data_IF_004248757161
#
_entry.id   IF_004248757161
#
_cell.length_a   1.000
_cell.length_b   1.000
_cell.length_c   1.000
_cell.angle_alpha   90.00
_cell.angle_beta   90.00
_cell.angle_gamma   90.00
#
_symmetry.space_group_name_H-M   'P 1'
#
loop_
_entity.id
_entity.type
_entity.pdbx_description
1 polymer ?
#
# COMPACT_ATOMS: atom_id res chain seq x y z
N UNK A 1 -4.77 36.15 7.23
CA UNK A 1 -6.18 35.24 6.67
C UNK A 1 -6.37 35.07 5.70
N UNK A 2 -5.78 34.82 3.96
CA UNK A 2 -5.83 34.47 2.74
C UNK A 2 -4.69 33.34 3.47
N UNK A 3 -3.66 33.12 4.00
CA UNK A 3 -2.61 32.77 4.20
C UNK A 3 -3.15 31.42 5.07
N UNK A 4 -3.57 31.54 6.02
CA UNK A 4 -4.21 30.73 7.06
C UNK A 4 -5.09 29.36 6.47
N UNK A 5 -6.38 30.11 5.90
CA UNK A 5 -6.97 29.28 5.04
C UNK A 5 -6.42 28.70 3.85
N UNK A 6 -5.39 28.81 3.07
CA UNK A 6 -4.73 28.30 2.73
C UNK A 6 -3.73 27.17 3.06
N UNK A 7 -3.48 26.90 3.94
CA UNK A 7 -2.39 26.11 5.20
C UNK A 7 -3.91 25.34 5.78
N UNK A 8 -4.74 25.98 6.25
CA UNK A 8 -5.85 24.87 6.78
C UNK A 8 -6.65 24.08 5.28
N UNK A 9 -6.42 23.81 4.46
CA UNK A 9 -6.79 23.91 3.40
C UNK A 9 -5.82 22.16 2.53
N UNK A 10 -4.76 23.26 2.09
CA UNK A 10 -3.48 22.19 2.68
C UNK A 10 -3.11 21.09 3.13
N UNK A 11 -3.37 21.21 4.09
CA UNK A 11 -3.70 20.43 5.94
C UNK A 11 -4.78 19.55 5.49
N UNK A 12 -5.75 19.55 4.86
CA UNK A 12 -7.15 18.66 4.76
C UNK A 12 -6.67 18.22 3.84
N UNK A 13 -6.10 18.70 2.72
CA UNK A 13 -5.72 17.30 1.72
C UNK A 13 -4.53 16.90 1.95
N UNK A 14 -3.88 16.69 2.34
CA UNK A 14 -2.43 15.94 3.35
C UNK A 14 -3.03 14.80 3.99
N UNK A 15 -3.83 15.51 4.64
CA UNK A 15 -4.79 13.99 5.83
C UNK A 15 -5.63 13.28 5.01
N UNK A 16 -6.28 13.94 4.06
CA UNK A 16 -6.88 12.77 3.25
C UNK A 16 -6.28 11.96 2.47
N UNK A 17 -5.19 12.30 1.66
CA UNK A 17 -4.15 11.69 1.01
C UNK A 17 -3.59 10.49 1.88
N UNK A 18 -2.93 10.69 3.39
CA UNK A 18 -2.56 9.88 4.27
C UNK A 18 -3.70 8.67 4.47
N UNK A 19 -4.70 8.82 4.77
CA UNK A 19 -5.79 8.49 5.61
C UNK A 19 -5.87 7.74 3.94
N UNK A 20 -6.24 7.92 2.88
CA UNK A 20 -6.12 6.71 2.07
C UNK A 20 -5.27 6.06 1.58
N UNK A 21 -3.92 6.00 1.76
CA UNK A 21 -2.85 5.30 1.38
C UNK A 21 -2.62 4.35 2.76
N UNK A 22 -2.95 4.76 3.75
CA UNK A 22 -2.77 4.02 5.00
C UNK A 22 -4.11 3.04 5.26
N UNK A 23 -5.12 3.33 4.63
CA UNK A 23 -6.08 2.28 4.27
C UNK A 23 -6.00 1.19 3.21
N UNK A 24 -5.09 1.91 1.92
CA UNK A 24 -4.53 0.55 0.92
C UNK A 24 -3.85 -0.10 1.30
N UNK A 25 -2.52 0.59 2.59
CA UNK A 25 -1.43 -0.23 3.25
C UNK A 25 -2.41 -1.45 3.80
N UNK A 26 -3.28 -1.13 4.79
CA UNK A 26 -3.90 -1.94 5.76
C UNK A 26 -4.54 -2.92 5.01
N UNK A 27 -5.01 -2.41 3.50
CA UNK A 27 -6.43 -3.66 3.07
C UNK A 27 -5.04 -4.43 2.26
N UNK A 28 -3.96 -3.99 1.74
CA UNK A 28 -3.03 -4.84 1.26
C UNK A 28 -2.24 -6.23 1.96
N UNK A 29 -2.34 -5.64 3.48
CA UNK A 29 -1.81 -6.02 4.36
C UNK A 29 -2.64 -7.22 4.93
N UNK A 30 -3.59 -7.20 5.21
CA UNK A 30 -4.89 -7.77 6.09
C UNK A 30 -5.13 -8.67 5.28
N UNK A 31 -5.76 -8.53 3.76
CA UNK A 31 -6.19 -9.90 3.29
C UNK A 31 -5.47 -9.58 2.06
N UNK A 32 -4.82 -9.10 1.11
CA UNK A 32 -4.33 -9.01 -0.45
C UNK A 32 -3.14 -9.98 -0.50
N UNK A 33 -2.36 -9.71 1.02
CA UNK A 33 -1.06 -10.15 0.57
C UNK A 33 -1.16 -12.13 1.51
N UNK A 34 -1.94 -11.90 2.36
CA UNK A 34 -2.10 -13.17 2.65
C UNK A 34 -2.74 -14.44 1.86
N UNK A 35 -3.85 -14.25 0.93
CA UNK A 35 -4.35 -14.37 -0.36
C UNK A 35 -3.52 -14.90 -1.09
N UNK A 36 -2.62 -13.90 -1.61
CA UNK A 36 -1.91 -14.09 -2.25
C UNK A 36 -0.61 -15.20 -2.76
N UNK A 37 0.07 -14.78 -0.88
CA UNK A 37 1.05 -16.32 -0.18
C UNK A 37 0.04 -17.38 -0.68
N UNK A 38 -1.02 -17.53 0.05
CA UNK A 38 -1.14 -18.75 0.04
C UNK A 38 -1.88 -18.95 -1.52
N UNK A 39 -2.14 -18.44 -2.09
CA UNK A 39 -1.95 -19.32 -3.98
C UNK A 39 -0.69 -19.57 -4.19
N UNK A 40 0.28 -18.99 -4.21
CA UNK A 40 1.51 -19.38 -4.17
C UNK A 40 1.91 -20.58 -3.69
N UNK A 41 1.39 -20.79 -2.23
CA UNK A 41 1.90 -22.44 -1.19
C UNK A 41 1.03 -23.43 -2.68
N UNK A 42 -0.73 -22.95 -2.75
CA UNK A 42 -1.38 -24.03 -3.25
C UNK A 42 -0.95 -24.15 -4.54
N UNK A 43 -0.14 -23.32 -5.92
CA UNK A 43 0.38 -23.70 -6.62
C UNK A 43 1.45 -24.31 -6.88
N UNK A 44 2.59 -24.01 -5.50
CA UNK A 44 3.73 -24.99 -5.12
C UNK A 44 3.52 -26.20 -5.43
N UNK A 45 2.97 -26.72 -4.13
CA UNK A 45 2.18 -27.96 -3.72
C UNK A 45 1.10 -28.61 -5.27
N UNK A 46 0.98 -28.28 -5.21
CA UNK A 46 -0.08 -28.73 -6.66
C UNK A 46 0.83 -28.69 -7.90
N UNK A 47 2.01 -27.90 -7.74
CA UNK A 47 3.07 -28.47 -8.91
C UNK A 47 3.98 -30.06 -8.43
N UNK A 48 4.17 -29.85 -7.24
CA UNK A 48 5.22 -31.08 -6.54
C UNK A 48 4.51 -32.36 -6.31
N UNK A 49 2.41 -32.07 -6.37
CA UNK A 49 2.25 -33.22 -6.85
C UNK A 49 2.04 -33.95 -8.42
N UNK A 50 2.74 -32.91 -9.28
CA UNK A 50 2.03 -32.92 -10.56
C UNK A 50 0.53 -33.12 -11.16
N UNK A 51 -0.27 -31.96 -10.17
CA UNK A 51 -1.95 -31.79 -10.37
C UNK A 51 -1.55 -30.03 -11.15
N UNK A 52 -0.92 -29.26 -10.95
CA UNK A 52 -0.71 -28.06 -11.85
C UNK A 52 0.64 -28.11 -12.34
N UNK A 53 0.65 -27.52 -13.69
CA UNK A 53 1.98 -26.73 -14.48
C UNK A 53 2.62 -25.80 -13.55
N UNK A 54 3.75 -26.04 -14.18
CA UNK A 54 5.13 -25.24 -13.63
C UNK A 54 4.40 -23.39 -14.08
N UNK A 55 3.47 -23.42 -15.04
CA UNK A 55 3.19 -21.85 -15.24
C UNK A 55 2.11 -21.37 -14.34
N UNK A 56 1.39 -22.25 -13.51
CA UNK A 56 0.60 -21.68 -12.61
C UNK A 56 1.25 -21.28 -11.24
N UNK A 57 2.43 -22.11 -11.20
CA UNK A 57 3.10 -21.47 -10.01
C UNK A 57 3.91 -20.01 -10.49
N UNK A 58 4.27 -19.75 -11.31
CA UNK A 58 5.05 -18.93 -12.04
C UNK A 58 4.06 -17.53 -12.06
N UNK A 59 2.84 -17.87 -12.68
CA UNK A 59 1.30 -16.89 -12.30
C UNK A 59 1.41 -16.42 -10.96
N UNK A 60 0.63 -17.12 -9.83
CA UNK A 60 0.99 -17.24 -8.77
C UNK A 60 2.27 -16.39 -8.03
N UNK A 61 3.00 -16.30 -7.93
CA UNK A 61 4.29 -16.07 -7.72
C UNK A 61 4.46 -14.80 -8.20
N UNK A 62 4.08 -14.74 -9.55
CA UNK A 62 3.34 -12.77 -10.51
C UNK A 62 2.84 -12.21 -9.28
N UNK A 63 1.84 -12.82 -8.95
CA UNK A 63 0.54 -11.84 -8.33
C UNK A 63 1.10 -11.84 -6.77
N UNK A 64 1.74 -12.63 -6.51
CA UNK A 64 2.10 -12.15 -5.17
C UNK A 64 3.24 -11.42 -4.82
N UNK A 65 4.57 -11.26 -5.64
CA UNK A 65 5.24 -10.05 -6.11
C UNK A 65 4.48 -8.76 -6.19
N UNK A 66 3.82 -8.70 -6.98
CA UNK A 66 2.87 -7.29 -7.78
C UNK A 66 2.10 -6.81 -6.39
N UNK A 67 1.22 -7.69 -5.50
CA UNK A 67 0.77 -7.11 -4.05
C UNK A 67 2.04 -7.06 -2.60
N UNK A 68 2.92 -7.61 -2.85
CA UNK A 68 3.87 -6.77 -2.31
C UNK A 68 4.43 -5.77 -2.79
N UNK A 69 4.58 -5.37 -4.00
CA UNK A 69 4.83 -3.82 -4.47
C UNK A 69 3.87 -2.94 -4.53
N UNK A 70 2.59 -3.54 -4.49
CA UNK A 70 1.47 -2.19 -4.21
C UNK A 70 1.38 -2.35 -2.62
N UNK A 71 1.65 -2.95 -1.87
CA UNK A 71 2.13 -2.55 -0.10
C UNK A 71 2.97 -1.56 -0.14
N UNK A 72 4.21 -1.95 -0.52
CA UNK A 72 5.40 -1.25 -0.21
C UNK A 72 5.06 0.57 -0.85
N UNK A 73 4.47 0.38 -2.03
CA UNK A 73 3.84 1.79 -2.78
C UNK A 73 3.14 2.35 -2.02
N UNK A 74 2.05 1.74 -0.81
CA UNK A 74 0.81 2.59 -0.62
C UNK A 74 1.72 2.54 0.74
N UNK A 75 2.33 1.91 1.49
CA UNK A 75 3.19 2.31 2.64
C UNK A 75 3.93 4.00 2.31
N UNK A 76 5.12 3.68 0.95
CA UNK A 76 5.67 4.85 0.71
C UNK A 76 4.71 6.03 0.69
N UNK A 77 3.60 6.11 -0.06
CA UNK A 77 2.50 7.57 0.12
C UNK A 77 2.30 7.56 1.33
N UNK A 78 1.73 6.85 2.22
CA UNK A 78 1.61 7.07 3.36
C UNK A 78 2.47 8.25 4.25
N UNK A 79 3.93 7.78 3.98
CA UNK A 79 4.91 8.07 4.70
C UNK A 79 5.24 9.65 4.31
N UNK A 80 5.21 9.50 2.91
CA UNK A 80 4.99 10.95 1.71
C UNK A 80 3.85 12.35 2.63
N UNK A 81 3.07 11.66 2.30
CA UNK A 81 1.75 12.20 2.98
C UNK A 81 1.40 13.08 4.38
N UNK A 82 2.32 12.09 5.48
CA UNK A 82 2.55 12.10 6.64
C UNK A 82 3.53 13.26 6.70
N UNK A 83 4.90 13.09 5.91
CA UNK A 83 5.59 14.51 5.84
C UNK A 83 5.38 15.33 5.15
N UNK A 84 4.30 15.23 4.57
CA UNK A 84 3.60 16.75 4.19
C UNK A 84 3.08 17.79 5.19
N UNK A 85 1.80 16.86 6.29
CA UNK A 85 1.78 17.20 7.18
C UNK A 85 2.41 17.48 7.87
N UNK A 86 3.77 17.08 8.17
CA UNK A 86 4.28 17.92 9.35
C UNK A 86 5.24 18.95 8.71
N UNK A 87 5.33 18.99 7.60
CA UNK A 87 6.02 20.08 7.01
C UNK A 87 4.80 21.58 7.09
N UNK A 88 3.78 21.38 6.78
CA UNK A 88 2.76 22.34 7.01
C UNK A 88 2.77 22.76 8.30
N UNK A 89 2.44 21.70 9.45
CA UNK A 89 1.89 22.16 10.86
C UNK A 89 3.87 23.10 11.83
N UNK A 90 4.84 22.59 10.94
CA UNK A 90 5.90 23.02 10.77
C UNK A 90 6.11 24.91 10.29
N UNK A 91 5.15 24.96 9.48
CA UNK A 91 5.28 26.18 8.76
C UNK A 91 4.20 27.14 9.73
N UNK A 92 3.32 26.78 10.21
CA UNK A 92 2.39 27.47 11.06
C UNK A 92 3.08 27.76 12.49
N UNK A 93 3.77 27.11 12.97
CA UNK A 93 4.79 27.96 14.05
C UNK A 93 5.62 28.29 14.39
N UNK A 94 6.41 29.08 13.33
CA UNK A 94 7.52 30.33 12.78
C UNK A 94 6.60 31.42 12.56
#
# INVERSE_FOLDING_TARGET
AATALRLEGELAVARGEFEVARQQAQALRDDILPGAQSAYDAASTGFEYGKFGFLDVLDAQRTLLQAQTQYLNALADAHRALAAIDRILGEDHE
#
